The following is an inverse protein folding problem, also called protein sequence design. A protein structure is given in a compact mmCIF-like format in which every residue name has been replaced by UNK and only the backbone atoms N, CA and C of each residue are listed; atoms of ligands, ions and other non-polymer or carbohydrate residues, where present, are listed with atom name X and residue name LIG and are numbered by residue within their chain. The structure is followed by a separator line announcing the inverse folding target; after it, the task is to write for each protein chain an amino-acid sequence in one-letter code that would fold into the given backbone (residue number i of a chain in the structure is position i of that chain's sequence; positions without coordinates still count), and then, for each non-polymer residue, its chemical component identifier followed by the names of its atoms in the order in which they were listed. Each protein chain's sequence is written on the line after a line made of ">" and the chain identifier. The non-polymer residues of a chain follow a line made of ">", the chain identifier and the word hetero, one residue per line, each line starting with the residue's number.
data_IF_082200055539
#
_entry.id   IF_082200055539
#
_cell.length_a   1.000
_cell.length_b   1.000
_cell.length_c   1.000
_cell.angle_alpha   90.00
_cell.angle_beta   90.00
_cell.angle_gamma   90.00
#
_symmetry.space_group_name_H-M   'P 1'
#
loop_
_entity.id
_entity.type
_entity.pdbx_description
1 polymer ?
#
# COMPACT_ATOMS: atom_id res chain seq x y z
N UNK A 1 1.08 1.09 20.70
CA UNK A 1 1.31 -0.77 20.08
C UNK A 1 1.97 -0.18 18.49
N UNK A 2 3.90 -0.06 18.63
CA UNK A 2 3.95 0.57 17.09
C UNK A 2 3.28 -0.01 16.20
N UNK A 3 2.97 0.89 15.55
CA UNK A 3 2.10 -0.01 13.63
C UNK A 3 4.13 0.18 12.91
N UNK A 4 4.61 -1.08 12.78
CA UNK A 4 5.79 -1.33 12.39
C UNK A 4 5.64 -0.97 11.00
N UNK A 5 5.76 -0.74 9.82
CA UNK A 5 5.76 -0.39 8.28
C UNK A 5 5.95 -2.35 8.09
N UNK A 6 5.43 -2.49 7.12
CA UNK A 6 5.57 -4.20 6.45
C UNK A 6 5.21 -5.39 7.17
N UNK A 7 4.54 -4.88 8.43
CA UNK A 7 3.29 -6.07 9.25
C UNK A 7 2.69 -6.72 7.78
N UNK A 8 2.46 -8.04 8.52
CA UNK A 8 1.95 -9.13 7.45
C UNK A 8 0.89 -9.60 8.43
N UNK A 9 -0.75 -9.10 7.60
CA UNK A 9 -1.93 -9.22 8.54
C UNK A 9 -2.91 -10.30 7.20
N UNK A 10 -3.73 -11.08 7.84
CA UNK A 10 -4.86 -11.43 7.22
C UNK A 10 -6.05 -10.45 6.84
N UNK A 11 -6.96 -10.80 6.19
CA UNK A 11 -7.65 -10.02 5.40
C UNK A 11 -8.15 -9.74 6.91
N UNK A 12 -8.71 -10.93 7.60
CA UNK A 12 -9.73 -10.11 8.69
C UNK A 12 -9.08 -9.36 9.90
N UNK A 13 -7.63 -9.26 9.84
CA UNK A 13 -6.82 -8.56 10.99
C UNK A 13 -6.88 -7.05 10.07
N UNK A 14 -6.67 -6.77 8.80
CA UNK A 14 -6.92 -5.64 8.27
C UNK A 14 -8.24 -5.18 7.84
N UNK A 15 -9.44 -6.04 8.22
CA UNK A 15 -10.86 -5.01 8.06
C UNK A 15 -11.15 -4.81 9.47
N UNK A 16 -10.50 -5.41 10.68
CA UNK A 16 -10.41 -5.24 12.02
C UNK A 16 -9.58 -3.86 12.34
N UNK A 17 -8.52 -3.74 12.25
CA UNK A 17 -7.65 -2.56 11.88
C UNK A 17 -8.76 -1.45 11.38
N UNK A 18 -9.62 -1.45 10.26
CA UNK A 18 -10.21 -0.54 9.44
C UNK A 18 -11.29 -0.14 10.28
N UNK A 19 -11.41 -0.82 11.38
CA UNK A 19 -13.23 -0.87 12.15
C UNK A 19 -14.17 -1.27 10.77
N UNK A 20 -14.12 -1.86 9.76
CA UNK A 20 -15.02 -2.43 9.10
C UNK A 20 -15.06 -4.25 8.81
N UNK A 21 -16.33 -3.91 8.58
CA UNK A 21 -16.88 -5.63 8.11
C UNK A 21 -16.34 -6.67 7.92
N UNK A 22 -16.29 -6.12 6.32
CA UNK A 22 -15.82 -5.94 4.53
C UNK A 22 -14.81 -4.69 4.31
N UNK A 23 -14.13 -5.01 3.32
CA UNK A 23 -13.24 -4.54 2.41
C UNK A 23 -13.94 -4.74 1.00
N UNK A 24 -14.47 -4.13 0.46
CA UNK A 24 -15.84 -4.52 -0.56
C UNK A 24 -14.75 -3.78 -1.65
N UNK A 25 -14.15 -2.69 -1.90
CA UNK A 25 -13.40 -2.09 -2.53
C UNK A 25 -12.26 -1.69 -2.77
N UNK A 26 -11.22 -1.45 -3.39
CA UNK A 26 -10.11 -1.40 -3.68
C UNK A 26 -9.82 -0.14 -2.97
N UNK A 27 -10.30 0.93 -2.90
CA UNK A 27 -10.40 2.34 -2.64
C UNK A 27 -11.58 2.65 -1.75
N UNK A 28 -11.20 3.75 -0.49
CA UNK A 28 -11.93 3.55 0.40
C UNK A 28 -11.85 5.38 0.72
N UNK A 29 -12.52 6.10 0.41
CA UNK A 29 -11.84 7.54 0.59
C UNK A 29 -13.00 7.48 1.82
N UNK A 30 -11.89 8.31 2.65
CA UNK A 30 -12.10 8.93 4.52
C UNK A 30 -13.03 7.74 4.56
N UNK A 31 -12.27 6.82 5.25
CA UNK A 31 -12.32 6.18 6.30
C UNK A 31 -12.98 7.05 7.80
N UNK A 32 -13.43 5.75 8.72
CA UNK A 32 -13.47 6.81 10.14
C UNK A 32 -12.52 5.86 10.96
N UNK A 33 -11.09 6.40 11.72
CA UNK A 33 -10.49 7.91 11.44
C UNK A 33 -10.35 7.90 10.10
N UNK A 34 -10.65 9.64 10.23
CA UNK A 34 -10.30 10.58 8.60
C UNK A 34 -9.27 10.26 7.79
N UNK A 35 -8.84 8.94 7.68
CA UNK A 35 -8.05 8.35 6.25
C UNK A 35 -8.56 7.75 5.16
N UNK A 36 -8.21 8.05 3.90
CA UNK A 36 -8.51 7.09 3.02
C UNK A 36 -7.54 6.10 2.72
N UNK A 37 -8.02 4.81 2.70
CA UNK A 37 -7.84 3.63 2.61
C UNK A 37 -7.36 3.17 0.76
N UNK A 38 -6.50 2.69 0.30
CA UNK A 38 -6.04 1.68 -0.82
C UNK A 38 -5.60 0.45 -0.77
N UNK A 39 -6.35 -0.77 -1.02
CA UNK A 39 -6.19 -2.07 -1.73
C UNK A 39 -5.24 -2.37 -3.07
N UNK A 40 -4.11 -2.02 -2.75
CA UNK A 40 -3.42 -3.04 -4.02
C UNK A 40 -3.39 -4.31 -4.02
N UNK A 41 -3.83 -4.91 -5.02
CA UNK A 41 -3.94 -6.15 -5.44
C UNK A 41 -3.61 -6.15 -6.89
N UNK A 42 -2.37 -6.90 -7.24
CA UNK A 42 -1.55 -7.00 -8.35
C UNK A 42 -2.19 -8.86 -8.76
N UNK A 43 -2.79 -8.72 -9.69
CA UNK A 43 -2.33 -10.15 -10.46
C UNK A 43 -0.96 -10.11 -10.95
N UNK A 44 -0.27 -11.59 -11.06
CA UNK A 44 0.37 -11.75 -11.64
C UNK A 44 0.80 -11.68 -12.83
N UNK A 45 -0.55 -11.51 -13.56
CA UNK A 45 -0.89 -11.27 -15.23
C UNK A 45 -1.46 -9.71 -15.48
N UNK A 46 -1.79 -9.22 -14.66
CA UNK A 46 -2.00 -7.26 -14.82
C UNK A 46 -0.76 -6.51 -15.49
N UNK A 47 -1.02 -6.19 -15.97
CA UNK A 47 -0.20 -5.31 -16.95
C UNK A 47 0.48 -3.73 -16.18
N UNK A 48 0.26 -4.03 -14.98
CA UNK A 48 0.23 -2.91 -13.75
C UNK A 48 1.18 -3.65 -12.56
N UNK A 49 2.38 -3.81 -13.05
CA UNK A 49 3.79 -3.57 -11.88
C UNK A 49 3.59 -2.66 -11.28
N UNK A 50 3.38 -2.10 -9.44
CA UNK A 50 3.27 -0.68 -9.03
C UNK A 50 4.84 -0.37 -9.47
N UNK A 51 4.33 0.99 -9.82
CA UNK A 51 5.65 1.32 -10.47
C UNK A 51 6.34 2.26 -9.30
N UNK A 52 6.99 1.78 -8.75
CA UNK A 52 7.88 2.43 -7.83
C UNK A 52 8.83 3.71 -8.35
N UNK A 53 8.67 4.71 -8.54
CA UNK A 53 9.77 5.91 -9.09
C UNK A 53 10.89 5.60 -8.31
N UNK A 54 12.26 5.84 -9.02
CA UNK A 54 13.49 5.85 -8.65
C UNK A 54 13.62 6.40 -7.49
N UNK A 55 13.27 7.64 -7.35
CA UNK A 55 12.83 8.21 -6.07
C UNK A 55 12.57 7.12 -4.62
N UNK A 56 12.45 5.87 -4.75
CA UNK A 56 12.00 4.57 -3.39
C UNK A 56 10.84 5.23 -2.99
N UNK A 57 10.13 5.53 -2.84
CA UNK A 57 9.15 6.30 -1.83
C UNK A 57 7.81 6.98 -2.90
N UNK A 58 7.74 7.26 -3.75
CA UNK A 58 6.60 7.50 -4.92
C UNK A 58 6.01 6.04 -5.71
N UNK A 59 5.00 5.92 -5.01
CA UNK A 59 4.08 4.58 -6.01
C UNK A 59 2.92 5.42 -6.91
N UNK A 60 2.39 4.45 -7.92
CA UNK A 60 1.45 5.00 -8.48
C UNK A 60 0.26 3.91 -8.58
N UNK A 61 -0.77 4.01 -8.80
CA UNK A 61 -2.37 3.36 -7.80
C UNK A 61 -3.01 3.35 -8.92
N UNK A 62 -4.20 2.40 -9.65
CA UNK A 62 -4.58 2.46 -10.43
C UNK A 62 -6.18 2.81 -9.65
N UNK A 63 -6.73 3.44 -10.61
CA UNK A 63 -8.30 3.80 -10.18
C UNK A 63 -9.34 2.61 -10.18
N UNK A 64 -10.37 3.43 -9.87
CA UNK A 64 -11.40 2.10 -9.93
C UNK A 64 -12.72 2.17 -11.37
N UNK A 65 -12.90 0.83 -11.66
CA UNK A 65 -13.95 0.85 -12.52
C UNK A 65 -15.50 1.12 -12.02
N UNK A 66 -16.53 1.15 -12.55
CA UNK A 66 -17.59 1.05 -12.77
C UNK A 66 -18.22 -0.03 -12.44
N UNK A 67 -19.18 0.66 -10.87
CA UNK A 67 -19.76 -1.41 -10.81
C UNK A 67 -20.64 -1.86 -11.73
N UNK A 68 -20.41 -3.25 -11.98
CA UNK A 68 -20.94 -4.48 -12.85
C UNK A 68 -22.58 -3.91 -13.18
N UNK A 69 -22.93 -3.10 -11.98
CA UNK A 69 -24.55 -3.05 -12.12
C UNK A 69 -25.21 -1.56 -13.15
N UNK A 70 -23.74 -1.03 -13.86
CA UNK A 70 -24.22 0.24 -14.55
C UNK A 70 -23.71 -0.21 -15.60
N UNK A 71 -22.58 -1.53 -16.18
CA UNK A 71 -21.86 -1.54 -17.13
C UNK A 71 -21.63 -2.98 -17.36
N UNK A 72 -22.13 -3.64 -18.67
CA UNK A 72 -22.09 -4.95 -18.66
C UNK A 72 -20.41 -5.98 -18.08
N UNK A 73 -19.35 -5.06 -19.22
CA UNK A 73 -17.95 -4.97 -18.67
C UNK A 73 -17.11 -3.92 -18.56
N UNK A 74 -17.14 -3.87 -17.19
CA UNK A 74 -16.56 -2.50 -16.71
C UNK A 74 -14.77 -2.18 -17.22
N UNK A 75 -14.32 -3.31 -17.79
CA UNK A 75 -12.87 -3.47 -18.36
C UNK A 75 -12.07 -2.59 -19.70
N UNK A 76 -13.88 -2.86 -20.61
CA UNK A 76 -14.32 -1.95 -21.42
C UNK A 76 -14.39 -0.77 -21.96
N UNK A 77 -14.50 0.15 -20.66
CA UNK A 77 -15.41 1.59 -20.32
C UNK A 77 -14.68 2.04 -19.11
N UNK A 78 -14.08 3.57 -19.78
CA UNK A 78 -13.40 4.68 -18.96
C UNK A 78 -14.23 4.35 -17.84
N UNK A 79 -12.61 4.33 -16.98
CA UNK A 79 -13.44 4.94 -15.58
C UNK A 79 -13.63 6.00 -15.01
N UNK A 80 -15.15 5.85 -14.49
CA UNK A 80 -15.98 7.35 -14.44
C UNK A 80 -15.52 7.79 -13.28
N UNK A 81 -15.64 9.32 -12.98
CA UNK A 81 -15.56 10.36 -12.14
C UNK A 81 -16.89 10.44 -11.25
N UNK A 82 -18.26 10.35 -11.93
CA UNK A 82 -19.34 10.24 -11.60
C UNK A 82 -20.43 9.08 -12.29
N UNK A 83 -21.29 8.72 -10.90
CA UNK A 83 -22.37 7.62 -11.25
C UNK A 83 -22.90 8.25 -12.64
N UNK A 84 -23.87 7.29 -13.01
CA UNK A 84 -24.99 8.24 -14.18
C UNK A 84 -25.86 9.12 -13.31
N UNK A 85 -25.84 8.53 -11.88
CA UNK A 85 -27.07 9.62 -11.11
C UNK A 85 -26.55 11.22 -10.77
N UNK A 86 -24.89 11.22 -11.67
CA UNK A 86 -24.06 12.42 -11.07
C UNK A 86 -23.40 12.43 -9.87
N UNK A 87 -23.84 11.74 -8.76
CA UNK A 87 -23.06 11.15 -8.07
C UNK A 87 -21.46 11.16 -8.09
N UNK A 88 -20.49 11.85 -7.16
CA UNK A 88 -18.80 11.33 -7.24
C UNK A 88 -18.70 10.29 -7.11
N UNK A 89 -18.11 9.04 -8.16
CA UNK A 89 -17.73 7.62 -7.86
C UNK A 89 -16.55 8.08 -6.65
N UNK A 90 -15.86 7.40 -6.36
CA UNK A 90 -14.51 6.85 -5.70
C UNK A 90 -13.61 7.63 -5.70
N UNK A 91 -13.13 7.93 -7.72
CA UNK A 91 -12.46 8.05 -8.43
C UNK A 91 -12.99 9.83 -8.44
N UNK A 92 -13.98 9.98 -7.95
CA UNK A 92 -14.22 11.50 -8.43
C UNK A 92 -14.00 12.09 -7.39
N UNK A 93 -14.00 11.82 -6.11
CA UNK A 93 -13.73 11.67 -4.44
C UNK A 93 -12.04 12.37 -4.41
N UNK A 94 -11.66 11.32 -4.21
CA UNK A 94 -9.83 11.47 -4.89
C UNK A 94 -9.75 12.62 -6.24
N UNK A 95 -10.22 12.63 -7.10
CA UNK A 95 -9.60 13.62 -7.90
C UNK A 95 -9.75 15.33 -7.61
N UNK A 96 -10.98 15.47 -6.73
CA UNK A 96 -11.36 16.26 -6.19
C UNK A 96 -10.29 16.88 -5.20
N UNK A 97 -10.34 15.75 -4.48
CA UNK A 97 -9.14 16.02 -2.81
C UNK A 97 -8.01 15.96 -3.84
N UNK A 98 -7.36 15.54 -4.78
CA UNK A 98 -6.20 16.24 -5.26
C UNK A 98 -6.12 17.38 -5.86
N UNK A 99 -7.02 18.32 -6.58
CA UNK A 99 -7.17 19.30 -7.03
C UNK A 99 -7.61 20.70 -6.00
N UNK A 100 -7.82 20.06 -5.31
CA UNK A 100 -8.20 21.33 -3.67
C UNK A 100 -6.69 21.06 -3.10
N UNK A 101 -6.02 20.48 -3.67
CA UNK A 101 -4.32 19.92 -3.20
C UNK A 101 -3.72 21.15 -3.64
N UNK A 102 -3.86 20.48 -5.20
CA UNK A 102 -2.93 21.22 -5.93
C UNK A 102 -3.60 22.71 -5.97
N UNK A 103 -4.29 23.35 -6.05
CA UNK A 103 -5.37 24.63 -5.77
C UNK A 103 -4.71 25.52 -4.30
N UNK A 104 -4.33 24.24 -3.28
CA UNK A 104 -3.66 25.15 -2.04
C UNK A 104 -4.77 25.48 -1.02
N UNK A 105 -6.20 24.32 -1.72
CA UNK A 105 -7.40 24.80 -0.88
C UNK A 105 -6.85 23.81 0.58
N UNK A 106 -6.46 22.78 0.10
CA UNK A 106 -6.23 21.53 1.65
C UNK A 106 -4.84 21.35 1.48
N UNK A 107 -4.43 20.60 2.59
CA UNK A 107 -3.61 19.44 3.31
C UNK A 107 -3.83 18.52 1.88
N UNK A 108 -2.74 17.70 1.39
CA UNK A 108 -3.08 16.61 0.87
C UNK A 108 -3.34 15.46 1.41
N UNK A 109 -4.98 14.42 0.76
CA UNK A 109 -5.43 13.54 1.27
C UNK A 109 -4.29 11.96 1.76
N UNK A 110 -4.24 11.83 2.94
CA UNK A 110 -3.56 10.86 3.52
C UNK A 110 -4.17 9.64 3.28
N UNK A 111 -3.77 8.66 2.39
CA UNK A 111 -3.91 7.44 1.82
C UNK A 111 -2.79 6.52 2.74
N UNK A 112 -3.46 5.35 3.22
CA UNK A 112 -3.16 4.32 4.05
C UNK A 112 -2.93 3.84 3.32
N UNK A 113 -1.99 2.55 2.95
CA UNK A 113 -2.16 1.78 1.26
C UNK A 113 -1.21 0.43 1.91
N UNK A 114 -2.88 -1.02 1.81
CA UNK A 114 -2.39 -2.40 1.82
C UNK A 114 -2.11 -2.86 0.43
N UNK A 115 -0.66 -3.82 0.46
CA UNK A 115 -0.50 -4.27 -0.39
C UNK A 115 -1.20 -6.33 0.02
N UNK A 116 -1.92 -6.65 -0.98
CA UNK A 116 -1.71 -7.69 -1.17
C UNK A 116 -0.48 -8.93 -1.65
N UNK A 117 0.09 -9.46 -0.90
CA UNK A 117 0.83 -11.29 -0.71
C UNK A 117 0.46 -12.15 -1.01
N UNK A 118 -0.66 -12.59 -0.28
CA UNK A 118 -1.36 -13.81 -1.28
C UNK A 118 -2.59 -13.79 -0.96
N UNK A 119 -3.20 -14.57 -1.54
CA UNK A 119 -5.01 -14.81 -0.98
C UNK A 119 -5.02 -14.75 0.53
N UNK A 120 -5.71 -13.90 0.89
CA UNK A 120 -5.61 -13.71 2.36
C UNK A 120 -4.84 -12.66 2.89
N UNK A 121 -3.33 -12.88 2.54
CA UNK A 121 -3.10 -12.53 2.73
C UNK A 121 -1.84 -11.25 2.55
N UNK A 122 -2.10 -9.92 3.50
CA UNK A 122 -2.33 -8.59 3.34
C UNK A 122 -0.90 -7.96 3.93
N UNK A 123 0.26 -7.18 3.53
CA UNK A 123 0.45 -6.30 3.99
C UNK A 123 0.64 -5.04 4.09
N UNK A 124 0.75 -3.63 5.35
CA UNK A 124 0.90 -2.64 5.39
C UNK A 124 1.90 -2.03 4.64
N UNK A 125 1.79 -1.11 3.48
CA UNK A 125 2.99 -0.40 2.80
C UNK A 125 3.73 1.02 3.58
N UNK A 126 2.53 1.10 4.33
CA UNK A 126 2.16 2.69 4.70
C UNK A 126 1.74 3.74 4.87
N UNK A 127 2.06 5.11 4.97
CA UNK A 127 0.88 5.78 4.90
C UNK A 127 1.73 7.31 3.68
N UNK A 128 0.77 7.83 2.82
CA UNK A 128 1.06 8.12 1.77
C UNK A 128 0.35 9.41 1.49
N UNK A 129 1.09 10.49 1.53
CA UNK A 129 0.31 11.65 0.73
C UNK A 129 -0.28 11.64 -1.01
N UNK A 130 -1.45 11.57 -0.64
CA UNK A 130 -2.23 11.84 -2.37
C UNK A 130 -1.62 13.32 -2.93
N UNK A 131 -0.60 13.12 -4.07
CA UNK A 131 0.31 14.13 -5.02
C UNK A 131 -0.74 14.83 -5.76
N UNK A 132 -1.24 13.69 -6.69
CA UNK A 132 -1.07 14.01 -8.09
C UNK A 132 -2.38 12.76 -8.67
N UNK A 133 -2.65 13.12 -10.07
CA UNK A 133 -3.17 11.84 -10.85
C UNK A 133 -3.29 12.21 -11.80
N UNK A 134 -3.17 11.42 -13.00
CA UNK A 134 -3.41 11.41 -14.81
C UNK A 134 -3.89 10.69 -15.38
N UNK A 135 -5.05 10.91 -16.33
CA UNK A 135 -5.63 9.85 -16.95
C UNK A 135 -4.71 9.18 -18.08
N UNK A 136 -4.54 7.87 -18.27
CA UNK A 136 -3.76 6.99 -19.27
C UNK A 136 -4.49 6.59 -19.82
N UNK A 137 -4.44 6.02 -21.31
CA UNK A 137 -5.05 5.06 -22.17
C UNK A 137 -4.25 3.79 -21.50
N UNK A 138 -5.12 2.90 -21.71
CA UNK A 138 -4.46 1.62 -21.81
C UNK A 138 -4.58 0.64 -22.25
N UNK A 139 -4.74 1.20 -23.45
CA UNK A 139 -4.75 0.92 -24.99
C UNK A 139 -6.25 0.47 -25.21
N UNK A 140 -7.33 -0.16 -24.64
CA UNK A 140 -8.29 -0.03 -24.55
C UNK A 140 -9.55 1.25 -23.61
N UNK A 141 -8.84 1.69 -23.05
CA UNK A 141 -9.73 2.74 -22.28
C UNK A 141 -8.93 3.74 -21.20
N UNK A 142 -9.45 4.59 -20.84
CA UNK A 142 -9.12 5.49 -19.83
C UNK A 142 -9.29 5.23 -18.77
N UNK A 143 -7.94 5.02 -17.98
CA UNK A 143 -8.40 4.60 -16.42
C UNK A 143 -7.40 6.35 -15.50
N UNK A 144 -7.80 6.16 -14.60
CA UNK A 144 -7.30 6.75 -13.77
C UNK A 144 -6.07 6.77 -13.14
N UNK A 145 -4.74 6.94 -12.96
CA UNK A 145 -3.46 6.64 -11.78
C UNK A 145 -2.96 7.84 -11.09
N UNK A 146 -3.45 7.63 -9.71
CA UNK A 146 -3.24 8.23 -8.85
C UNK A 146 -1.40 8.06 -8.18
N UNK A 147 -1.09 9.14 -7.74
CA UNK A 147 0.27 9.30 -7.77
C UNK A 147 0.58 9.75 -6.20
N UNK A 148 1.22 9.05 -5.64
CA UNK A 148 1.15 8.68 -4.26
C UNK A 148 2.77 8.79 -3.07
N UNK A 149 2.95 9.69 -2.75
CA UNK A 149 4.32 10.13 -1.89
C UNK A 149 4.50 9.56 -0.53
N UNK A 150 5.32 8.57 -0.31
CA UNK A 150 5.37 8.52 1.53
C UNK A 150 5.42 9.64 2.52
N UNK A 151 4.51 9.34 3.23
CA UNK A 151 3.73 10.28 4.62
C UNK A 151 4.89 10.72 5.30
N UNK A 152 5.46 11.96 5.12
CA UNK A 152 6.73 12.18 6.27
C UNK A 152 5.88 12.51 7.69
N UNK A 153 4.55 12.86 7.58
CA UNK A 153 4.21 13.31 9.15
C UNK A 153 2.95 12.36 9.32
N UNK A 154 3.21 10.82 9.49
CA UNK A 154 3.04 9.59 10.29
C UNK A 154 3.91 9.49 10.69
N UNK A 155 5.25 9.27 10.28
CA UNK A 155 6.44 9.24 11.29
C UNK A 155 6.11 9.85 12.47
N UNK A 156 5.86 10.77 12.67
CA UNK A 156 5.51 11.76 13.88
C UNK A 156 4.81 11.17 14.96
N UNK A 157 3.65 10.37 14.97
CA UNK A 157 2.93 9.86 15.73
C UNK A 157 3.93 8.87 17.42
N UNK A 158 4.46 8.26 16.83
CA UNK A 158 5.33 7.52 18.31
C UNK A 158 6.78 8.30 18.04
N UNK A 159 6.50 9.68 18.74
CA UNK A 159 8.19 10.05 18.97
C UNK A 159 8.55 8.97 20.81
N UNK A 160 9.18 8.09 20.56
CA UNK A 160 10.28 8.17 21.45
C UNK A 160 11.35 6.48 21.30
N UNK A 161 11.26 5.77 20.21
CA UNK A 161 12.14 5.07 19.75
C UNK A 161 12.17 4.79 18.21
N UNK A 162 13.52 4.55 17.76
CA UNK A 162 13.58 4.61 15.89
C UNK A 162 13.44 5.99 14.77
N UNK A 163 14.36 6.96 15.53
CA UNK A 163 15.62 7.42 14.42
C UNK A 163 15.89 6.54 13.70
N UNK A 164 15.58 6.54 12.35
CA UNK A 164 16.41 5.81 11.25
C UNK A 164 16.09 4.26 11.02
N UNK A 165 15.03 3.43 10.71
CA UNK A 165 14.79 2.24 9.95
C UNK A 165 13.92 2.35 8.81
N UNK A 166 14.47 2.19 7.77
CA UNK A 166 13.33 2.02 6.02
C UNK A 166 12.94 2.87 5.73
N UNK A 167 13.51 3.45 5.20
CA UNK A 167 12.91 4.78 4.36
C UNK A 167 12.82 4.43 2.56
N UNK A 168 12.90 2.85 2.29
CA UNK A 168 12.67 2.87 0.85
C UNK A 168 11.51 1.39 0.85
N UNK A 169 10.62 1.50 0.00
CA UNK A 169 9.47 0.57 0.12
C UNK A 169 9.90 -0.36 -0.42
N UNK A 170 9.87 -1.89 0.05
CA UNK A 170 10.65 -3.66 -0.22
C UNK A 170 9.09 -3.19 -1.30
N UNK A 171 9.50 -3.50 -3.20
CA UNK A 171 8.66 -3.78 -4.07
C UNK A 171 8.12 -5.16 -3.81
N UNK A 172 6.65 -4.78 -4.87
CA UNK A 172 6.08 -5.87 -4.56
C UNK A 172 6.47 -7.78 -4.60
N UNK A 173 6.73 -7.52 -5.99
CA UNK A 173 7.59 -8.95 -6.24
C UNK A 173 8.78 -10.09 -4.97
N UNK A 174 9.61 -8.56 -4.75
CA UNK A 174 10.15 -8.96 -3.92
C UNK A 174 9.78 -9.51 -2.40
N UNK A 175 8.66 -9.23 -1.46
CA UNK A 175 7.63 -9.01 -0.98
C UNK A 175 7.36 -10.70 -1.10
N UNK A 176 7.10 -11.08 -2.44
CA UNK A 176 5.98 -12.20 -2.87
C UNK A 176 7.27 -13.30 -2.64
N UNK A 177 8.00 -12.85 -3.49
CA UNK A 177 9.31 -13.82 -3.57
C UNK A 177 10.14 -14.21 -2.01
N UNK A 178 10.07 -13.27 -1.22
CA UNK A 178 10.44 -13.45 -0.33
C UNK A 178 9.31 -14.45 1.07
N UNK A 179 8.51 -14.09 0.54
CA UNK A 179 7.51 -14.72 1.43
C UNK A 179 7.02 -16.56 1.09
N UNK A 180 7.14 -16.57 -0.54
CA UNK A 180 7.60 -17.98 -1.21
C UNK A 180 8.68 -18.73 -0.55
N UNK A 181 9.97 -17.97 -0.82
CA UNK A 181 10.84 -18.47 -0.20
C UNK A 181 10.94 -19.15 1.40
N UNK A 182 10.58 -18.31 2.55
CA UNK A 182 10.20 -18.03 3.74
C UNK A 182 8.95 -19.12 4.03
N UNK A 183 8.28 -19.37 3.19
CA UNK A 183 7.05 -20.14 3.76
C UNK A 183 6.14 -19.85 4.30
N UNK A 184 6.22 -18.45 4.26
CA UNK A 184 5.16 -17.79 5.39
C UNK A 184 5.47 -17.87 6.62
N UNK A 185 6.75 -18.14 7.40
CA UNK A 185 6.75 -18.83 8.52
C UNK A 185 8.40 -16.86 8.89
N UNK A 186 8.90 -17.34 10.53
CA UNK A 186 10.12 -16.82 10.85
C UNK A 186 11.10 -17.46 10.52
N UNK A 187 12.43 -17.06 9.72
CA UNK A 187 13.53 -17.83 9.41
C UNK A 187 13.73 -18.39 10.37
N UNK A 188 14.37 -17.38 11.77
CA UNK A 188 14.90 -17.83 13.12
C UNK A 188 14.27 -19.10 14.08
N UNK A 189 12.92 -18.91 13.75
CA UNK A 189 12.10 -19.56 15.20
C UNK A 189 10.73 -20.69 14.47
N UNK A 190 9.99 -20.16 12.98
CA UNK A 190 9.71 -21.64 12.49
C UNK A 190 7.71 -20.56 13.14
N UNK A 191 8.01 -19.45 14.18
CA UNK A 191 6.58 -18.80 14.14
C UNK A 191 5.93 -18.37 12.65
N UNK A 192 4.65 -18.40 12.66
CA UNK A 192 3.63 -17.95 11.27
C UNK A 192 2.31 -16.88 11.72
N UNK A 193 2.39 -16.60 12.93
CA UNK A 193 1.79 -15.26 13.37
C UNK A 193 2.88 -14.07 13.24
N UNK A 194 2.49 -12.87 13.44
CA UNK A 194 3.17 -11.44 13.88
C UNK A 194 4.02 -11.31 12.91
N UNK A 195 3.69 -11.82 11.24
CA UNK A 195 4.98 -11.65 10.95
C UNK A 195 5.47 -10.08 10.20
N UNK A 196 7.21 -10.01 9.71
CA UNK A 196 7.01 -8.24 9.26
C UNK A 196 8.18 -9.10 8.20
N UNK A 197 8.02 -7.84 7.40
CA UNK A 197 9.40 -7.99 6.14
C UNK A 197 10.39 -7.25 7.06
N UNK A 198 11.62 -7.67 7.27
CA UNK A 198 12.97 -7.23 8.07
C UNK A 198 13.88 -7.21 7.04
N UNK A 199 14.82 -6.31 7.06
CA UNK A 199 15.64 -6.42 5.93
C UNK A 199 16.92 -6.61 6.68
N UNK A 200 18.44 -7.48 6.15
CA UNK A 200 19.06 -8.26 6.74
C UNK A 200 20.41 -6.83 6.81
N UNK A 201 20.36 -6.27 6.18
CA UNK A 201 21.49 -5.28 5.74
C UNK A 201 20.24 -4.04 6.09
N UNK A 202 20.39 -2.95 7.11
CA UNK A 202 19.37 -1.86 6.90
C UNK A 202 20.15 -0.82 5.40
N UNK A 203 18.88 0.07 5.06
CA UNK A 203 19.27 0.95 4.08
C UNK A 203 20.48 1.75 3.96
N UNK A 204 19.74 2.50 5.75
CA UNK A 204 21.09 3.36 6.32
C UNK A 204 22.35 3.08 5.95
N UNK A 205 23.02 1.46 5.79
CA UNK A 205 24.22 0.64 5.73
C UNK A 205 24.10 0.27 4.57
N UNK A 206 23.66 0.77 3.43
CA UNK A 206 23.65 0.63 1.48
C UNK A 206 23.23 -0.67 1.77
N UNK A 207 21.92 -0.99 2.62
CA UNK A 207 21.50 -2.18 2.38
C UNK A 207 20.37 -1.59 1.35
N UNK A 208 20.00 -2.89 0.34
CA UNK A 208 18.64 -2.51 -1.06
C UNK A 208 17.33 -3.23 -0.70
N UNK A 209 16.25 -2.15 -0.85
CA UNK A 209 14.97 -3.33 -0.76
C UNK A 209 14.24 -4.17 -2.02
N UNK A 210 15.39 -4.28 -3.03
CA UNK A 210 15.44 -4.78 -4.14
C UNK A 210 15.51 -5.99 -4.79
N UNK A 211 16.59 -6.43 -3.38
CA UNK A 211 17.29 -8.04 -3.18
C UNK A 211 16.38 -8.55 -2.57
N UNK A 212 15.68 -9.92 -2.95
CA UNK A 212 15.34 -10.96 -1.87
C UNK A 212 15.92 -11.59 -1.11
N UNK A 213 17.33 -11.90 -1.27
CA UNK A 213 18.46 -12.26 -0.10
C UNK A 213 18.45 -10.48 0.81
N UNK A 214 18.32 -9.55 0.91
CA UNK A 214 17.89 -8.63 1.85
C UNK A 214 17.29 -8.42 2.58
N UNK A 215 15.81 -9.26 2.43
CA UNK A 215 14.78 -8.84 3.03
C UNK A 215 14.31 -10.42 3.46
N UNK A 216 13.99 -10.34 4.52
CA UNK A 216 13.13 -11.57 5.13
C UNK A 216 12.07 -11.92 6.16
N UNK A 217 11.24 -12.94 6.62
CA UNK A 217 10.44 -12.73 7.12
C UNK A 217 11.17 -13.47 9.07
N UNK A 218 10.28 -11.97 9.62
CA UNK A 218 10.68 -12.24 11.00
C UNK A 218 9.12 -11.87 11.91
N UNK A 219 9.15 -12.93 12.85
CA UNK A 219 7.47 -12.58 13.61
C UNK A 219 8.51 -11.38 14.66
N UNK A 220 7.70 -10.80 15.70
CA UNK A 220 7.70 -9.80 16.66
C UNK A 220 8.72 -9.53 17.18
N UNK A 221 8.21 -11.13 17.89
CA UNK A 221 9.93 -11.74 19.15
C UNK A 221 11.58 -11.94 18.76
N UNK A 222 11.12 -12.18 17.58
CA UNK A 222 12.61 -12.23 17.13
C UNK A 222 13.14 -11.05 16.14
N UNK A 223 12.28 -10.09 15.46
CA UNK A 223 12.52 -9.09 15.18
C UNK A 223 13.01 -7.99 16.57
N UNK A 224 12.09 -8.13 17.79
CA UNK A 224 12.60 -6.96 18.67
C UNK A 224 13.86 -8.00 18.91
N UNK A 225 14.32 -8.73 19.01
CA UNK A 225 15.32 -9.47 19.95
C UNK A 225 16.82 -8.76 18.86
N UNK A 226 16.29 -8.87 17.74
CA UNK A 226 17.65 -8.24 16.63
C UNK A 226 18.25 -7.13 16.70
N UNK A 227 16.63 -5.91 17.36
CA UNK A 227 16.73 -4.64 17.24
C UNK A 227 17.83 -3.98 16.04
N UNK A 228 18.97 -3.37 16.06
CA UNK A 228 19.76 -2.99 14.69
C UNK A 228 21.16 -3.28 14.53
N UNK A 229 20.64 -4.32 15.19
CA UNK A 229 22.29 -5.72 14.78
C UNK A 229 22.15 -6.41 13.43
N UNK A 230 23.33 -5.83 12.94
CA UNK A 230 23.28 -6.73 11.93
C UNK A 230 23.60 -7.85 12.10
N UNK A 231 22.97 -9.49 12.02
CA UNK A 231 23.39 -10.79 11.32
C UNK A 231 23.50 -11.09 9.96
#
# INVERSE_FOLDING_TARGET
>A
MGKILDNILSYREMCDIENVQTMQRGMNFRMNPSYSVFLMSQKSNAPYSDKIYDDGITIEYEGHDSAKNYIADPKIHDQPEKLPSGKPTQNGLFIKAVNAYKEKLSEPEIVKVYEKIKEGIWSLKGYFDLIDYKVVNDGRRNVFRYILKLSDKVENFDNNDLRLTHTRLIPSEVKKDVWKRDRGKCVLCGETKNLHFDHDLPFAKGGTSLLVNNVRLLCLKCNLKKSDKIE
#
